data_IF_097548681435
#
_entry.id   IF_097548681435
#
_cell.length_a   1.000
_cell.length_b   1.000
_cell.length_c   1.000
_cell.angle_alpha   90.00
_cell.angle_beta   90.00
_cell.angle_gamma   90.00
#
_symmetry.space_group_name_H-M   'P 1'
#
loop_
_entity.id
_entity.type
_entity.pdbx_description
1 polymer ?
#
# COMPACT_ATOMS: atom_id res chain seq x y z
N UNK A 1 42.97 -38.17 28.09
CA UNK A 1 43.67 -37.67 29.52
C UNK A 1 43.35 -36.69 29.92
N UNK A 2 43.24 -36.59 31.04
CA UNK A 2 41.96 -36.32 32.23
C UNK A 2 42.57 -34.42 31.88
N UNK A 3 40.96 -34.01 32.40
CA UNK A 3 40.88 -32.39 32.80
C UNK A 3 41.63 -31.92 34.15
N UNK A 4 41.87 -31.15 34.39
CA UNK A 4 42.18 -30.33 35.42
C UNK A 4 41.78 -28.92 35.14
N UNK A 5 40.69 -28.21 36.13
CA UNK A 5 40.82 -27.02 36.90
C UNK A 5 42.06 -25.91 37.49
N UNK A 6 41.99 -24.78 37.52
CA UNK A 6 41.91 -23.42 38.00
C UNK A 6 41.67 -22.68 38.10
N UNK A 7 40.73 -22.12 39.12
CA UNK A 7 40.39 -20.32 39.63
C UNK A 7 41.81 -19.84 39.78
N UNK A 8 41.26 -18.84 39.66
CA UNK A 8 42.18 -17.57 40.52
C UNK A 8 42.08 -16.03 39.74
N UNK A 9 41.31 -15.21 40.38
CA UNK A 9 41.10 -14.19 40.70
C UNK A 9 42.13 -13.42 41.33
N UNK A 10 42.85 -12.33 40.92
CA UNK A 10 43.36 -11.18 41.78
C UNK A 10 43.26 -9.83 41.46
N UNK A 11 42.64 -8.91 42.52
CA UNK A 11 42.64 -7.36 42.50
C UNK A 11 44.05 -6.84 42.31
N UNK A 12 44.58 -6.16 41.72
CA UNK A 12 45.43 -5.52 41.64
C UNK A 12 45.09 -3.97 41.07
N UNK A 13 45.04 -2.84 41.82
CA UNK A 13 44.87 -1.39 41.73
C UNK A 13 46.21 -0.60 41.32
N UNK A 14 45.61 0.68 40.64
CA UNK A 14 46.82 1.70 40.26
C UNK A 14 47.19 1.96 39.06
N UNK A 15 47.50 2.98 38.22
CA UNK A 15 48.48 3.49 38.11
C UNK A 15 47.97 4.84 36.46
N UNK A 16 47.77 5.92 38.22
CA UNK A 16 47.62 7.53 37.12
C UNK A 16 48.83 7.79 36.33
N UNK A 17 48.28 8.33 35.04
CA UNK A 17 49.29 9.67 34.42
C UNK A 17 48.48 10.50 33.14
N UNK A 18 48.46 11.27 34.03
CA UNK A 18 48.62 12.85 33.21
C UNK A 18 49.60 12.99 32.32
N UNK A 19 48.43 13.74 31.46
CA UNK A 19 49.00 14.26 30.56
C UNK A 19 48.04 15.41 30.62
N UNK A 20 48.72 16.89 30.93
CA UNK A 20 47.69 17.67 31.33
C UNK A 20 47.37 18.54 29.96
N UNK A 21 46.58 19.18 29.84
CA UNK A 21 46.42 20.16 28.46
C UNK A 21 45.34 21.32 29.99
N UNK A 22 46.39 22.21 30.44
CA UNK A 22 45.63 23.24 30.83
C UNK A 22 46.20 24.56 30.07
N UNK A 23 44.95 25.71 29.80
CA UNK A 23 44.12 26.72 29.51
C UNK A 23 45.75 27.36 28.96
N UNK A 24 45.59 28.19 28.40
CA UNK A 24 45.28 29.63 28.01
C UNK A 24 44.33 30.40 27.12
N UNK A 25 44.14 31.53 27.35
CA UNK A 25 43.02 32.42 26.81
C UNK A 25 43.40 33.44 25.85
N UNK A 26 41.94 34.19 25.16
CA UNK A 26 41.83 34.78 24.10
C UNK A 26 42.87 36.01 23.86
N UNK A 27 42.98 36.56 22.98
CA UNK A 27 42.66 37.97 22.33
C UNK A 27 42.12 38.57 21.42
N UNK A 28 41.48 38.97 21.07
CA UNK A 28 40.68 39.81 20.37
C UNK A 28 41.88 40.76 19.76
N UNK A 29 41.78 41.59 18.45
CA UNK A 29 42.37 42.63 17.80
C UNK A 29 40.95 42.83 16.71
N UNK A 30 40.38 43.68 16.93
CA UNK A 30 39.44 44.27 16.03
C UNK A 30 40.32 45.21 14.91
N UNK A 31 39.98 45.48 13.74
CA UNK A 31 40.36 46.78 12.95
C UNK A 31 39.00 47.45 12.06
N UNK A 32 38.48 48.52 12.98
CA UNK A 32 37.40 49.04 11.69
C UNK A 32 38.07 49.90 10.89
N UNK A 33 36.38 50.01 9.80
CA UNK A 33 36.35 50.87 8.97
C UNK A 33 35.66 50.31 7.51
N UNK A 34 34.81 50.57 6.96
CA UNK A 34 34.08 51.93 6.89
C UNK A 34 32.85 51.57 6.19
N UNK A 35 31.74 52.32 7.12
CA UNK A 35 30.37 52.77 6.01
C UNK A 35 30.10 52.63 5.26
N UNK A 36 28.93 52.67 4.57
CA UNK A 36 28.49 52.91 3.00
C UNK A 36 26.92 52.30 3.24
N UNK A 37 25.91 53.16 3.36
CA UNK A 37 25.09 54.38 2.79
C UNK A 37 23.75 53.84 2.24
N UNK A 38 22.68 54.61 3.21
CA UNK A 38 21.33 54.57 2.39
C UNK A 38 20.52 54.73 1.16
N UNK A 39 19.68 53.95 0.56
CA UNK A 39 18.64 54.26 0.12
C UNK A 39 17.25 53.53 0.16
N UNK A 40 16.65 53.79 0.95
CA UNK A 40 15.21 54.62 0.12
C UNK A 40 14.31 53.97 -0.18
N UNK A 41 13.14 54.31 0.22
CA UNK A 41 11.61 54.20 0.10
C UNK A 41 11.25 53.90 -0.98
N UNK A 42 9.60 53.58 -1.46
CA UNK A 42 9.02 53.20 -2.15
C UNK A 42 8.66 52.71 -3.18
N UNK A 43 7.62 51.66 -3.19
CA UNK A 43 6.29 52.31 -3.67
C UNK A 43 4.84 51.52 -3.02
N UNK A 44 3.75 51.65 -2.63
CA UNK A 44 2.63 51.19 -2.62
C UNK A 44 1.77 51.14 -4.07
N UNK A 45 1.25 50.95 -4.58
CA UNK A 45 0.39 50.22 -5.51
C UNK A 45 0.03 49.03 -6.36
N UNK A 46 -0.66 48.34 -6.53
CA UNK A 46 -2.49 48.89 -6.51
C UNK A 46 -3.41 47.77 -6.08
N UNK A 47 -4.14 48.06 -5.61
CA UNK A 47 -5.40 47.02 -5.75
C UNK A 47 -6.06 47.07 -6.80
N UNK A 48 -5.97 46.03 -7.83
CA UNK A 48 -6.92 45.93 -9.23
C UNK A 48 -8.28 45.43 -8.67
N UNK A 49 -9.06 45.91 -8.57
CA UNK A 49 -10.44 44.97 -8.70
C UNK A 49 -10.75 44.98 -10.24
N UNK A 50 -11.71 43.97 -10.35
CA UNK A 50 -12.27 43.69 -11.40
C UNK A 50 -12.65 41.57 -11.71
N UNK A 51 -13.29 41.20 -10.94
CA UNK A 51 -14.60 41.21 -12.52
C UNK A 51 -14.59 40.05 -13.28
N UNK A 52 -14.81 38.94 -13.41
CA UNK A 52 -16.38 38.47 -13.32
C UNK A 52 -16.75 37.18 -13.68
N UNK A 53 -17.69 36.79 -13.16
CA UNK A 53 -18.54 35.89 -13.18
C UNK A 53 -18.78 34.61 -14.01
N UNK A 54 -18.93 33.30 -14.12
CA UNK A 54 -18.85 33.05 -15.58
C UNK A 54 -19.94 31.57 -14.92
N UNK A 55 -20.96 31.71 -14.27
CA UNK A 55 -22.25 30.61 -14.42
C UNK A 55 -22.51 30.10 -15.88
N UNK A 56 -21.96 28.86 -16.03
CA UNK A 56 -21.64 28.34 -17.54
C UNK A 56 -22.33 26.54 -16.69
N UNK A 57 -23.92 26.64 -17.06
CA UNK A 57 -24.52 25.82 -16.43
C UNK A 57 -24.27 24.76 -17.81
N UNK A 58 -24.01 23.62 -18.28
CA UNK A 58 -24.53 22.74 -18.81
C UNK A 58 -24.88 20.96 -18.08
N UNK A 59 -26.39 20.99 -17.95
CA UNK A 59 -27.26 19.79 -17.50
C UNK A 59 -26.82 18.90 -18.80
N UNK A 60 -26.45 18.14 -19.22
CA UNK A 60 -26.31 16.96 -20.18
C UNK A 60 -27.46 15.72 -19.44
N UNK A 61 -29.08 16.12 -19.77
CA UNK A 61 -29.67 14.48 -19.25
C UNK A 61 -30.43 14.91 -20.63
N UNK A 62 -30.35 13.78 -21.59
CA UNK A 62 -31.41 13.49 -22.93
C UNK A 62 -30.14 11.83 -23.35
N UNK A 63 -31.28 11.04 -23.56
CA UNK A 63 -32.37 10.64 -23.23
C UNK A 63 -32.78 8.83 -23.26
N UNK A 64 -33.75 8.21 -22.46
CA UNK A 64 -34.20 6.43 -22.73
C UNK A 64 -35.96 7.07 -23.33
N UNK A 65 -36.53 6.21 -24.19
CA UNK A 65 -37.55 6.19 -24.90
C UNK A 65 -37.56 5.79 -26.00
N UNK A 66 -37.89 4.92 -26.87
CA UNK A 66 -38.77 3.98 -26.37
C UNK A 66 -40.00 3.89 -27.46
N UNK A 67 -40.01 3.61 -28.73
CA UNK A 67 -41.21 3.63 -30.05
C UNK A 67 -41.84 2.36 -29.43
N UNK A 68 -42.99 3.07 -29.04
CA UNK A 68 -44.25 2.58 -28.38
C UNK A 68 -45.33 2.83 -29.80
N UNK A 69 -46.07 1.80 -29.97
CA UNK A 69 -46.95 1.76 -31.23
C UNK A 69 -47.82 2.77 -31.23
N UNK A 70 -48.51 3.12 -32.58
CA UNK A 70 -49.95 2.92 -32.90
C UNK A 70 -50.69 2.52 -34.05
N UNK A 71 -51.82 1.71 -33.63
CA UNK A 71 -53.25 2.12 -33.40
C UNK A 71 -54.08 2.19 -34.72
N UNK A 72 -55.31 1.42 -34.53
CA UNK A 72 -56.23 1.59 -35.59
C UNK A 72 -57.34 0.81 -35.21
N UNK A 73 -58.38 1.01 -34.83
CA UNK A 73 -59.73 0.18 -34.89
C UNK A 73 -60.81 0.22 -35.84
N UNK A 74 -61.53 -0.69 -36.24
CA UNK A 74 -63.10 -0.88 -36.70
C UNK A 74 -64.01 -2.07 -36.33
N UNK A 75 -64.85 -1.73 -35.91
CA UNK A 75 -66.32 -2.06 -35.37
C UNK A 75 -66.48 -3.68 -36.61
N UNK A 76 -67.96 -3.87 -36.02
CA UNK A 76 -68.80 -4.90 -36.25
C UNK A 76 -68.06 -6.45 -35.99
N UNK A 77 -69.30 -7.67 -35.40
CA UNK A 77 -70.78 -7.29 -35.51
C UNK A 77 -71.18 -8.89 -36.10
N UNK A 78 -72.19 -9.60 -34.80
CA UNK A 78 -72.86 -10.77 -35.54
C UNK A 78 -72.29 -12.25 -35.75
N UNK A 79 -73.11 -13.08 -35.39
CA UNK A 79 -73.78 -14.44 -35.56
C UNK A 79 -72.83 -15.38 -36.15
N UNK A 80 -73.11 -16.58 -35.82
CA UNK A 80 -72.68 -18.09 -36.36
C UNK A 80 -72.69 -19.13 -35.47
N UNK A 81 -73.50 -20.15 -35.29
CA UNK A 81 -73.66 -21.20 -34.10
C UNK A 81 -73.35 -22.55 -35.69
N UNK A 82 -73.01 -23.75 -34.75
CA UNK A 82 -72.44 -24.70 -35.80
C UNK A 82 -71.22 -24.92 -35.61
N UNK A 83 -70.57 -26.41 -34.97
CA UNK A 83 -71.17 -27.24 -34.31
C UNK A 83 -71.25 -28.18 -35.51
N UNK A 84 -69.59 -28.94 -35.46
CA UNK A 84 -69.79 -30.31 -36.35
C UNK A 84 -68.30 -31.08 -35.36
N UNK A 85 -68.54 -32.64 -34.86
CA UNK A 85 -67.25 -33.44 -34.58
C UNK A 85 -67.36 -34.42 -35.49
N UNK A 86 -66.05 -34.98 -35.64
CA UNK A 86 -65.78 -36.42 -35.82
C UNK A 86 -64.69 -36.18 -36.19
N UNK A 87 -63.76 -37.75 -36.00
CA UNK A 87 -63.32 -38.68 -35.90
C UNK A 87 -61.39 -38.13 -36.39
N UNK A 88 -60.36 -38.63 -35.67
CA UNK A 88 -60.13 -40.03 -35.22
C UNK A 88 -58.77 -40.00 -36.49
N UNK A 89 -57.62 -40.23 -36.57
CA UNK A 89 -56.81 -41.14 -36.89
C UNK A 89 -55.64 -41.37 -36.48
N UNK A 90 -55.39 -43.07 -35.95
CA UNK A 90 -53.86 -43.26 -35.44
C UNK A 90 -53.02 -43.22 -36.18
N UNK A 91 -51.77 -43.49 -35.01
CA UNK A 91 -50.70 -44.14 -35.15
C UNK A 91 -49.55 -43.71 -35.34
N UNK A 92 -48.46 -44.10 -34.91
CA UNK A 92 -47.39 -43.84 -35.58
C UNK A 92 -45.79 -43.80 -34.49
N UNK A 93 -45.09 -44.57 -33.78
CA UNK A 93 -44.34 -44.61 -32.76
C UNK A 93 -42.92 -44.66 -33.75
N UNK A 94 -41.87 -43.80 -32.93
CA UNK A 94 -40.15 -44.94 -33.83
C UNK A 94 -39.86 -43.92 -32.32
N UNK A 95 -38.71 -44.97 -31.89
CA UNK A 95 -37.56 -44.88 -31.01
C UNK A 95 -36.60 -44.53 -31.47
N UNK A 96 -35.00 -44.11 -30.93
CA UNK A 96 -33.87 -43.71 -31.17
C UNK A 96 -33.50 -42.34 -30.68
N UNK A 97 -32.44 -42.24 -29.76
CA UNK A 97 -31.41 -43.25 -29.22
C UNK A 97 -30.87 -42.93 -28.05
N UNK A 98 -30.02 -43.25 -27.39
CA UNK A 98 -29.25 -42.50 -26.49
C UNK A 98 -27.58 -42.81 -26.86
N UNK A 99 -26.89 -42.20 -26.48
CA UNK A 99 -25.41 -41.50 -26.89
C UNK A 99 -24.94 -41.40 -25.39
N UNK A 100 -23.78 -42.12 -25.28
CA UNK A 100 -23.16 -41.84 -23.82
C UNK A 100 -21.81 -41.16 -24.41
N UNK A 101 -21.12 -39.98 -23.21
CA UNK A 101 -20.01 -40.61 -23.32
C UNK A 101 -18.77 -39.72 -23.55
N UNK A 102 -18.32 -38.55 -22.77
CA UNK A 102 -16.93 -38.18 -22.57
C UNK A 102 -16.92 -37.56 -21.41
N UNK A 103 -15.85 -38.26 -20.56
CA UNK A 103 -15.19 -37.85 -19.34
C UNK A 103 -13.52 -37.12 -19.82
N UNK A 104 -13.35 -36.42 -19.00
CA UNK A 104 -11.31 -35.23 -19.11
C UNK A 104 -11.21 -34.33 -19.69
N UNK A 105 -11.32 -33.66 -18.97
CA UNK A 105 -10.61 -32.05 -19.32
C UNK A 105 -10.13 -31.16 -18.08
N UNK A 106 -8.96 -31.61 -17.42
CA UNK A 106 -8.02 -30.51 -16.87
C UNK A 106 -7.49 -29.64 -17.45
N UNK A 107 -7.95 -29.07 -17.62
CA UNK A 107 -7.59 -27.71 -18.87
C UNK A 107 -6.95 -26.15 -17.72
N UNK A 108 -6.11 -26.46 -17.48
CA UNK A 108 -5.45 -24.96 -16.87
C UNK A 108 -5.15 -24.27 -17.60
N UNK A 109 -5.37 -23.43 -18.15
CA UNK A 109 -4.65 -22.23 -18.59
C UNK A 109 -5.64 -21.00 -19.27
N UNK A 110 -5.24 -19.95 -18.98
CA UNK A 110 -5.81 -18.82 -18.82
C UNK A 110 -5.74 -17.64 -17.40
N UNK A 111 -4.86 -17.67 -16.94
CA UNK A 111 -4.89 -16.64 -15.81
C UNK A 111 -4.39 -15.52 -16.36
N UNK A 112 -5.61 -15.07 -17.11
CA UNK A 112 -5.69 -13.54 -17.51
C UNK A 112 -5.54 -12.95 -15.96
N UNK A 113 -4.62 -11.95 -16.10
CA UNK A 113 -4.12 -11.35 -15.33
C UNK A 113 -5.39 -10.23 -15.30
N UNK A 114 -6.24 -10.66 -13.99
CA UNK A 114 -7.41 -10.16 -13.76
C UNK A 114 -6.76 -8.78 -12.49
N UNK A 115 -6.50 -7.70 -13.30
CA UNK A 115 -6.19 -6.32 -12.50
C UNK A 115 -7.13 -6.23 -11.45
N UNK A 116 -6.74 -6.60 -9.86
CA UNK A 116 -7.67 -6.80 -8.82
C UNK A 116 -8.78 -5.84 -8.92
N UNK A 117 -9.66 -6.30 -9.02
CA UNK A 117 -11.20 -5.46 -8.77
C UNK A 117 -10.85 -4.80 -7.88
N UNK A 118 -11.16 -3.45 -7.32
CA UNK A 118 -11.22 -3.06 -5.99
C UNK A 118 -11.55 -3.38 -4.61
N UNK A 119 -12.95 -4.78 -4.85
CA UNK A 119 -13.38 -5.14 -3.56
C UNK A 119 -12.34 -6.33 -3.30
N UNK A 120 -11.17 -7.03 -4.63
CA UNK A 120 -10.35 -8.27 -3.88
C UNK A 120 -9.11 -7.81 -3.04
N UNK A 121 -8.61 -6.51 -3.54
CA UNK A 121 -7.45 -5.80 -3.08
C UNK A 121 -8.02 -5.45 -1.23
N UNK A 122 -9.08 -4.84 -1.21
CA UNK A 122 -9.49 -3.93 0.14
C UNK A 122 -8.83 -4.45 1.21
N UNK A 123 -8.84 -5.86 2.02
CA UNK A 123 -7.71 -6.52 2.87
C UNK A 123 -6.51 -6.36 2.53
N UNK A 124 -5.87 -6.20 1.49
CA UNK A 124 -4.57 -5.95 1.77
C UNK A 124 -3.66 -4.89 2.64
N UNK A 125 -3.13 -4.58 3.09
CA UNK A 125 -2.44 -3.80 4.51
C UNK A 125 -0.45 -3.78 4.28
N UNK A 126 -0.39 -2.91 4.45
CA UNK A 126 1.09 -3.51 5.29
C UNK A 126 0.64 -3.76 6.49
N UNK A 127 1.54 -4.67 7.24
CA UNK A 127 1.49 -5.60 8.70
C UNK A 127 2.48 -5.15 9.56
N UNK A 128 3.63 -5.22 8.98
CA UNK A 128 5.22 -4.41 9.49
C UNK A 128 5.54 -3.79 8.32
N UNK A 129 6.60 -2.80 9.01
CA UNK A 129 7.30 -1.96 8.66
C UNK A 129 8.53 -2.07 9.81
N UNK A 130 10.25 -2.70 9.15
CA UNK A 130 11.11 -3.27 9.64
C UNK A 130 12.05 -1.78 9.04
N UNK A 131 12.61 -1.02 9.70
CA UNK A 131 13.47 -0.69 9.70
C UNK A 131 14.82 0.07 10.48
N UNK A 132 15.90 0.20 10.68
CA UNK A 132 17.05 -0.31 12.16
C UNK A 132 17.94 -0.45 11.15
N UNK A 133 19.41 -0.81 12.01
CA UNK A 133 20.46 -0.50 11.33
C UNK A 133 21.06 -1.05 10.91
N UNK A 134 20.44 -2.42 10.40
CA UNK A 134 20.69 -3.99 10.30
C UNK A 134 19.82 -4.40 9.06
N UNK A 135 18.63 -4.06 9.38
CA UNK A 135 17.49 -4.81 8.77
C UNK A 135 16.35 -3.72 8.24
N UNK A 136 16.23 -3.76 6.79
CA UNK A 136 14.92 -3.36 6.66
C UNK A 136 14.08 -4.48 5.79
N UNK A 137 12.84 -4.26 6.24
CA UNK A 137 11.59 -5.22 5.53
C UNK A 137 10.01 -3.95 5.46
N UNK A 138 9.51 -4.64 4.71
CA UNK A 138 7.67 -4.65 4.60
C UNK A 138 6.97 -5.75 4.59
N UNK A 139 6.14 -6.05 5.38
CA UNK A 139 5.24 -6.95 5.18
C UNK A 139 3.93 -6.99 4.74
N UNK A 140 3.25 -7.70 3.77
CA UNK A 140 2.05 -6.92 3.72
C UNK A 140 1.39 -8.34 3.49
N UNK A 141 0.29 -7.91 4.72
CA UNK A 141 -1.12 -9.10 4.60
C UNK A 141 -2.37 -8.67 4.20
N UNK A 142 -3.04 -10.37 4.09
CA UNK A 142 -4.21 -10.44 3.65
C UNK A 142 -5.31 -10.22 4.80
N UNK A 143 -6.08 -9.23 5.25
CA UNK A 143 -6.99 -9.37 6.46
C UNK A 143 -8.20 -9.51 5.71
N UNK A 144 -8.22 -9.63 4.37
CA UNK A 144 -9.57 -10.02 3.45
C UNK A 144 -9.87 -11.45 3.73
N UNK A 145 -10.96 -11.78 3.38
CA UNK A 145 -11.53 -12.61 2.95
C UNK A 145 -11.40 -14.29 2.03
N UNK A 146 -10.76 -13.66 0.83
CA UNK A 146 -10.15 -14.21 -0.43
C UNK A 146 -8.92 -14.09 -0.39
N UNK A 147 -8.01 -15.44 -1.21
CA UNK A 147 -7.30 -15.32 -1.84
C UNK A 147 -6.64 -13.64 -3.08
N UNK A 148 -5.91 -13.26 -2.95
CA UNK A 148 -5.21 -11.83 -3.73
C UNK A 148 -3.92 -12.52 -4.37
N UNK A 149 -4.19 -12.26 -5.82
CA UNK A 149 -3.49 -11.81 -6.90
C UNK A 149 -2.56 -10.72 -6.50
N UNK A 150 -1.22 -11.16 -6.07
CA UNK A 150 0.11 -9.76 -6.07
C UNK A 150 0.48 -9.97 -7.49
N UNK A 151 0.14 -10.40 -8.05
CA UNK A 151 1.03 -10.10 -9.82
C UNK A 151 0.73 -8.70 -10.63
N UNK A 152 -0.29 -8.32 -10.16
CA UNK A 152 -0.66 -6.53 -10.02
C UNK A 152 0.11 -5.33 -9.28
N UNK A 153 0.59 -6.18 -8.29
CA UNK A 153 0.75 -5.22 -7.00
C UNK A 153 2.34 -5.43 -7.05
N UNK A 154 2.45 -3.90 -6.22
CA UNK A 154 4.39 -3.70 -6.13
C UNK A 154 4.19 -2.62 -5.33
N UNK A 155 5.28 -2.39 -4.56
CA UNK A 155 5.90 -0.88 -3.55
C UNK A 155 6.44 -0.32 -4.25
N UNK A 156 5.94 0.95 -4.02
CA UNK A 156 6.16 2.16 -4.90
C UNK A 156 7.19 2.93 -3.99
N UNK A 157 8.36 3.17 -3.33
CA UNK A 157 9.68 3.51 -3.05
C UNK A 157 10.19 4.88 -3.33
N UNK A 158 9.93 5.69 -2.22
CA UNK A 158 10.42 7.31 -2.63
C UNK A 158 11.26 7.44 -1.29
N UNK A 159 12.31 7.70 -1.74
CA UNK A 159 13.65 8.18 -1.27
C UNK A 159 13.98 9.60 -1.10
N UNK A 160 13.82 10.22 0.16
CA UNK A 160 14.29 12.01 0.20
C UNK A 160 12.78 12.54 -0.10
N UNK A 161 11.50 12.16 -0.37
CA UNK A 161 10.29 12.54 -1.31
C UNK A 161 10.54 12.34 -2.69
N UNK A 162 11.66 12.00 -2.90
CA UNK A 162 11.73 11.52 -4.60
C UNK A 162 11.50 9.83 -4.83
N UNK A 163 10.87 9.73 -6.10
CA UNK A 163 10.53 7.99 -6.81
C UNK A 163 11.87 7.63 -6.69
N UNK A 164 12.14 6.42 -6.62
CA UNK A 164 13.59 5.79 -6.74
C UNK A 164 13.35 4.10 -7.50
N UNK A 165 11.97 3.42 -6.96
CA UNK A 165 12.02 2.26 -7.56
C UNK A 165 10.55 1.99 -7.48
N UNK A 166 9.91 0.78 -8.32
CA UNK A 166 8.88 0.00 -7.96
C UNK A 166 9.59 -1.75 -8.02
N UNK A 167 8.88 -2.20 -6.79
CA UNK A 167 9.33 -3.20 -6.44
C UNK A 167 8.19 -3.94 -6.27
N UNK A 168 7.96 -5.22 -8.14
CA UNK A 168 7.00 -5.83 -7.77
C UNK A 168 6.82 -6.71 -7.30
N UNK A 169 5.37 -7.33 -6.34
CA UNK A 169 5.26 -8.33 -5.85
C UNK A 169 4.66 -9.65 -6.71
N UNK A 170 4.89 -10.78 -6.33
CA UNK A 170 4.30 -11.87 -7.15
C UNK A 170 4.11 -12.94 -5.80
N UNK A 171 2.90 -13.75 -5.98
CA UNK A 171 2.57 -14.72 -5.54
C UNK A 171 0.88 -14.58 -5.76
N UNK A 172 0.08 -15.51 -5.29
CA UNK A 172 -1.38 -15.67 -5.35
C UNK A 172 -1.12 -15.31 -3.28
N UNK A 173 -2.33 -14.18 -2.57
CA UNK A 173 -1.10 -14.30 -0.65
C UNK A 173 -3.29 -14.99 -0.68
N UNK A 174 -3.15 -15.97 0.10
CA UNK A 174 -3.88 -16.20 0.90
C UNK A 174 -4.72 -15.17 2.23
N UNK A 175 -5.63 -15.73 2.46
CA UNK A 175 -6.72 -14.82 3.64
C UNK A 175 -5.70 -15.24 4.90
N UNK A 176 -5.39 -14.36 5.59
CA UNK A 176 -4.68 -14.46 7.16
C UNK A 176 -3.16 -14.84 6.76
N UNK A 177 -2.80 -14.46 5.39
CA UNK A 177 -1.44 -15.17 5.39
C UNK A 177 -0.73 -13.52 4.95
N UNK A 178 0.75 -13.92 5.31
CA UNK A 178 1.61 -12.56 4.84
C UNK A 178 2.48 -12.62 3.72
N UNK A 179 3.28 -11.47 3.33
CA UNK A 179 4.57 -11.79 2.30
C UNK A 179 5.23 -10.73 2.72
N UNK A 180 6.50 -11.00 2.90
CA UNK A 180 7.99 -10.17 3.22
C UNK A 180 8.56 -9.86 2.43
N UNK A 181 8.34 -8.41 1.49
CA UNK A 181 9.79 -7.66 1.39
C UNK A 181 10.96 -7.04 2.05
N UNK A 182 12.31 -7.60 1.85
CA UNK A 182 13.10 -7.69 2.84
C UNK A 182 14.39 -6.63 1.98
N UNK A 183 15.44 -6.99 2.55
CA UNK A 183 16.43 -6.76 2.14
C UNK A 183 17.44 -7.91 2.35
N UNK A 184 18.87 -7.80 1.61
CA UNK A 184 19.98 -9.10 1.42
C UNK A 184 20.22 -9.34 2.93
N UNK A 185 19.84 -8.28 4.14
CA UNK A 185 20.64 -8.77 5.37
C UNK A 185 19.62 -9.31 5.97
N UNK A 186 18.22 -8.93 5.77
CA UNK A 186 16.95 -9.52 6.65
C UNK A 186 16.85 -10.67 5.78
N UNK A 187 16.73 -11.14 5.22
CA UNK A 187 16.53 -12.15 4.16
C UNK A 187 17.29 -13.53 4.76
N UNK A 188 18.56 -13.38 5.23
CA UNK A 188 19.79 -13.97 5.87
C UNK A 188 19.52 -14.23 7.36
N UNK A 189 19.18 -13.28 8.03
CA UNK A 189 18.24 -13.45 9.56
C UNK A 189 16.71 -14.27 9.93
N UNK A 190 16.27 -13.71 8.95
CA UNK A 190 14.97 -14.56 9.09
C UNK A 190 14.17 -14.73 7.81
N UNK A 191 12.53 -15.09 7.59
CA UNK A 191 11.71 -15.03 6.57
C UNK A 191 11.61 -14.16 5.68
N UNK A 192 11.84 -14.36 4.75
CA UNK A 192 11.52 -13.24 3.64
C UNK A 192 11.32 -14.25 2.31
N UNK A 193 10.24 -13.84 1.54
CA UNK A 193 9.76 -14.06 0.42
C UNK A 193 10.36 -13.72 -1.09
N UNK A 194 10.45 -12.39 -1.06
CA UNK A 194 11.49 -11.98 -1.78
C UNK A 194 12.26 -10.63 -1.51
N UNK A 195 13.31 -10.86 -1.55
CA UNK A 195 14.92 -9.89 -1.44
C UNK A 195 15.15 -9.15 -2.66
N UNK A 196 14.63 -7.89 -3.67
CA UNK A 196 14.57 -7.04 -4.61
C UNK A 196 16.00 -6.22 -4.19
N UNK A 197 17.03 -5.73 -5.15
CA UNK A 197 17.78 -5.53 -5.07
C UNK A 197 17.85 -4.30 -5.34
N UNK A 198 18.41 -3.30 -4.31
CA UNK A 198 18.03 -2.18 -4.33
C UNK A 198 16.60 -1.37 -3.30
N UNK A 199 16.58 -2.12 -2.93
CA UNK A 199 15.74 -1.76 -1.89
C UNK A 199 16.28 -1.65 -0.29
N UNK A 200 16.33 -0.37 0.08
CA UNK A 200 16.73 0.06 0.88
C UNK A 200 16.11 1.64 1.70
N UNK A 201 15.61 1.66 2.88
CA UNK A 201 14.92 2.79 3.18
C UNK A 201 15.11 2.93 4.31
N UNK A 202 15.08 4.70 4.91
CA UNK A 202 15.19 4.72 6.06
C UNK A 202 14.11 5.41 6.71
N UNK A 203 14.31 6.44 7.77
CA UNK A 203 12.96 6.96 8.51
C UNK A 203 12.40 8.05 7.70
N UNK A 204 12.62 8.61 6.87
CA UNK A 204 12.48 9.89 6.01
C UNK A 204 12.11 9.29 4.88
N UNK A 205 12.18 8.08 4.18
CA UNK A 205 11.71 7.13 3.23
C UNK A 205 10.38 6.19 3.06
N UNK A 206 9.20 7.15 1.91
CA UNK A 206 7.77 6.59 1.90
C UNK A 206 7.52 5.37 1.46
N UNK A 207 6.58 4.37 1.35
CA UNK A 207 6.65 3.19 0.90
C UNK A 207 5.05 3.18 0.69
N UNK A 208 5.09 3.23 -0.73
CA UNK A 208 3.18 3.23 -1.06
C UNK A 208 2.89 1.28 -1.43
N UNK A 209 2.15 0.77 -0.88
CA UNK A 209 1.40 -0.60 -1.76
C UNK A 209 0.36 -0.18 -3.20
N UNK A 210 0.76 -0.50 -3.72
CA UNK A 210 -0.04 -0.29 -5.09
C UNK A 210 -0.82 -1.57 -5.65
N UNK A 211 -1.36 -1.58 -6.21
CA UNK A 211 -2.23 -2.71 -7.28
C UNK A 211 -2.29 -2.19 -8.74
N UNK A 212 -1.55 -2.17 -9.72
CA UNK A 212 -2.18 -1.35 -10.94
C UNK A 212 -1.94 -0.20 -10.57
N UNK A 213 -2.67 1.02 -10.74
CA UNK A 213 -2.85 2.21 -10.36
C UNK A 213 -3.33 2.46 -8.84
N UNK A 214 -3.78 1.88 -8.42
CA UNK A 214 -4.20 2.05 -7.19
C UNK A 214 -3.80 2.29 -5.68
N UNK A 215 -3.77 2.86 -4.86
CA UNK A 215 -3.17 2.82 -3.91
C UNK A 215 -3.81 2.61 -3.10
N UNK A 216 -3.39 1.38 -2.17
CA UNK A 216 -3.62 0.40 -0.90
C UNK A 216 -3.54 0.68 -0.08
N UNK A 217 -1.95 1.12 0.26
CA UNK A 217 -1.81 1.52 1.57
C UNK A 217 -0.74 1.95 1.36
N UNK A 218 -0.27 3.01 2.32
CA UNK A 218 1.12 3.77 2.70
C UNK A 218 1.81 4.43 4.18
N UNK A 219 2.77 4.07 4.10
CA UNK A 219 4.16 4.06 5.25
C UNK A 219 4.65 5.57 4.20
N UNK A 220 4.65 6.73 5.70
CA UNK A 220 4.84 8.15 5.52
C UNK A 220 4.11 8.54 4.62
N UNK A 221 4.44 9.59 4.12
CA UNK A 221 3.64 10.73 2.90
C UNK A 221 4.88 11.07 1.81
N UNK A 222 3.92 11.03 0.28
CA UNK A 222 4.47 11.48 -0.74
C UNK A 222 4.38 13.07 -0.76
N UNK A 223 5.66 13.44 -1.29
CA UNK A 223 5.36 14.92 -1.39
C UNK A 223 6.80 15.51 -0.36
N UNK A 224 6.88 16.46 0.09
CA UNK A 224 8.31 17.01 1.32
C UNK A 224 8.79 15.91 2.27
N UNK A 225 9.59 15.53 2.00
CA UNK A 225 10.01 14.38 3.26
C UNK A 225 10.44 15.47 4.28
N UNK A 226 10.23 14.80 5.91
CA UNK A 226 10.76 15.06 6.99
C UNK A 226 12.01 15.01 6.93
N UNK A 227 12.91 15.85 7.67
CA UNK A 227 14.45 15.48 7.96
C UNK A 227 15.06 14.20 8.40
N UNK A 228 14.14 13.69 9.23
CA UNK A 228 14.48 12.18 10.30
C UNK A 228 13.29 11.17 10.12
N UNK A 229 12.44 11.41 10.50
CA UNK A 229 11.17 10.37 10.66
C UNK A 229 9.88 10.94 10.41
N UNK A 230 8.66 10.15 9.94
CA UNK A 230 7.42 10.42 10.47
C UNK A 230 7.12 10.48 11.60
N UNK A 231 5.54 10.25 12.16
CA UNK A 231 5.29 9.69 13.56
C UNK A 231 5.68 11.31 14.62
N UNK A 232 5.61 10.48 15.59
CA UNK A 232 6.21 11.38 17.24
C UNK A 232 6.34 10.35 17.90
N UNK A 233 7.60 10.41 18.88
CA UNK A 233 8.37 9.50 20.02
C UNK A 233 6.83 8.73 20.98
N UNK A 234 6.45 7.71 21.41
CA UNK A 234 7.25 6.66 20.70
C UNK A 234 7.19 5.81 19.49
N UNK A 235 6.26 6.37 18.76
CA UNK A 235 5.99 5.98 17.20
C UNK A 235 6.49 6.55 16.39
N UNK A 236 7.89 6.54 16.31
CA UNK A 236 8.48 6.87 15.13
C UNK A 236 8.71 6.01 13.43
N UNK A 237 8.82 6.19 12.24
CA UNK A 237 9.73 5.69 11.11
C UNK A 237 11.15 5.50 11.38
N UNK A 238 11.94 6.08 11.93
CA UNK A 238 13.14 6.07 12.33
C UNK A 238 13.77 5.14 13.62
N UNK A 239 14.93 3.86 13.23
CA UNK A 239 15.03 3.57 14.30
C UNK A 239 14.02 2.35 14.74
N UNK A 240 13.19 1.77 14.36
CA UNK A 240 11.64 1.19 14.41
C UNK A 240 11.67 0.17 13.72
N UNK A 241 10.86 -0.91 14.74
CA UNK A 241 9.94 -1.66 13.50
C UNK A 241 8.37 -1.42 14.42
N UNK A 242 7.98 -1.39 12.91
CA UNK A 242 6.44 -0.86 13.22
C UNK A 242 5.74 -1.75 12.97
N UNK A 243 4.82 -2.61 14.21
CA UNK A 243 3.81 -3.20 13.71
C UNK A 243 1.84 -3.09 13.54
N UNK A 244 1.60 -3.21 13.00
CA UNK A 244 -0.20 -2.62 12.45
C UNK A 244 -0.80 -3.33 13.64
N UNK A 245 -1.54 -2.83 14.12
CA UNK A 245 -2.44 -3.17 15.20
C UNK A 245 -3.95 -3.98 14.52
N UNK A 246 -3.94 -5.20 15.29
CA UNK A 246 -4.80 -6.29 14.54
C UNK A 246 -6.00 -5.62 13.98
N UNK A 247 -7.05 -4.84 15.01
CA UNK A 247 -7.87 -3.83 14.65
C UNK A 247 -7.88 -3.61 13.08
N UNK A 248 -6.94 -3.14 12.68
CA UNK A 248 -6.74 -2.61 11.56
C UNK A 248 -6.83 -3.70 10.04
N UNK A 249 -7.77 -3.66 9.27
CA UNK A 249 -8.08 -4.39 8.11
C UNK A 249 -8.54 -3.61 6.92
N UNK A 250 -7.81 -2.59 6.52
CA UNK A 250 -7.82 -2.14 5.48
C UNK A 250 -6.54 -0.81 5.79
N UNK A 251 -5.84 -0.49 4.57
CA UNK A 251 -4.57 0.50 4.55
C UNK A 251 -5.38 2.01 4.17
N UNK A 252 -4.01 2.96 4.65
CA UNK A 252 -4.10 4.00 3.90
C UNK A 252 -4.37 4.06 2.37
N UNK A 253 -5.51 4.65 2.28
CA UNK A 253 -5.42 4.83 0.48
C UNK A 253 -4.83 6.43 -0.11
N UNK A 254 -5.07 6.89 1.23
CA UNK A 254 -4.35 8.91 0.66
C UNK A 254 -2.97 8.68 0.64
N UNK A 255 -2.47 8.97 -0.28
CA UNK A 255 -0.72 9.26 0.18
C UNK A 255 -0.04 10.57 0.04
N UNK A 256 -1.00 11.72 0.34
CA UNK A 256 -0.95 13.13 0.64
C UNK A 256 -1.15 13.41 2.01
N UNK A 257 -1.95 13.14 2.92
CA UNK A 257 -2.25 13.50 4.45
C UNK A 257 -0.99 13.14 5.18
N UNK A 258 -1.17 13.51 6.15
CA UNK A 258 0.00 13.36 7.51
C UNK A 258 0.23 12.08 7.96
N UNK A 259 1.00 10.56 7.68
CA UNK A 259 1.03 9.92 8.38
C UNK A 259 1.95 9.79 9.80
N UNK A 260 0.46 9.41 10.88
CA UNK A 260 0.50 8.97 11.92
C UNK A 260 0.34 7.79 13.14
N UNK A 261 1.68 7.28 13.16
CA UNK A 261 1.93 5.74 13.71
C UNK A 261 0.93 5.63 14.44
N UNK A 262 1.03 6.17 15.22
CA UNK A 262 0.41 6.42 16.73
C UNK A 262 -0.89 5.81 16.86
N UNK A 263 -1.95 6.13 15.80
CA UNK A 263 -2.97 6.00 15.64
C UNK A 263 -3.19 4.08 15.26
N UNK A 264 -2.43 3.73 14.48
CA UNK A 264 -2.84 2.29 13.87
C UNK A 264 -1.25 1.22 14.26
N UNK A 265 -0.35 1.63 14.49
CA UNK A 265 0.55 1.27 14.95
C UNK A 265 1.27 0.98 15.96
N UNK A 266 1.96 -0.10 16.32
CA UNK A 266 2.52 -0.60 17.73
C UNK A 266 4.26 -0.18 17.36
N UNK A 267 4.82 0.33 18.21
CA UNK A 267 6.31 0.55 17.77
C UNK A 267 7.38 -0.08 18.89
N UNK A 268 8.34 -1.01 18.37
CA UNK A 268 9.32 -1.64 18.67
C UNK A 268 11.06 -1.12 18.29
N UNK A 269 12.07 -1.73 19.15
CA UNK A 269 13.13 -1.48 18.61
C UNK A 269 13.62 -1.63 17.94
N UNK A 270 14.79 -0.61 16.95
CA UNK A 270 14.97 -1.36 15.98
C UNK A 270 16.02 -2.92 15.79
N UNK A 271 15.86 -3.17 14.50
CA UNK A 271 16.11 -4.71 13.89
C UNK A 271 15.56 -5.90 14.83
N UNK A 272 14.04 -5.24 15.32
CA UNK A 272 13.10 -6.38 15.84
C UNK A 272 12.66 -7.15 14.62
N UNK A 273 13.13 -8.07 14.62
CA UNK A 273 12.56 -9.02 13.72
C UNK A 273 11.36 -10.63 14.22
N UNK A 274 11.28 -10.52 15.56
CA UNK A 274 10.21 -11.18 16.11
C UNK A 274 9.04 -12.35 16.22
N UNK A 275 8.25 -10.60 15.08
CA UNK A 275 6.95 -11.30 15.05
C UNK A 275 6.96 -11.55 12.97
N UNK A 276 8.06 -10.89 12.28
CA UNK A 276 8.34 -10.93 10.92
C UNK A 276 7.65 -12.46 10.49
N UNK A 277 6.83 -11.91 9.08
CA UNK A 277 6.16 -13.00 8.83
C UNK A 277 5.02 -13.85 9.71
N UNK A 278 4.30 -12.96 10.24
CA UNK A 278 3.12 -13.12 11.36
C UNK A 278 2.48 -11.57 11.36
N UNK A 279 0.99 -12.40 11.31
CA UNK A 279 0.26 -10.99 11.37
C UNK A 279 -0.99 -11.59 12.40
N UNK A 280 -1.32 -11.05 13.26
CA UNK A 280 -2.54 -11.15 14.52
C UNK A 280 -2.80 -13.24 14.58
N UNK A 281 -1.54 -13.83 14.99
CA UNK A 281 -1.86 -15.14 14.70
C UNK A 281 -2.63 -15.93 16.43
#
# INVERSE_FOLDING_TARGET
MRALLLLGATMLAGCTSLIGLDEFKPRVDGVAGAAGLAGAAGLAGAAGLGGNAGTGANAGQGGNGGTGATGGSSAGGSSGAGGEAGASANGGSAAGGAGNGGAAGTGASGGTASGGTAGETAGLIFSEYVEGHNYTALEIYNAGSAPVDLGACYVSAYGDGSFYSDFPLATTLQPGSTYVLCSTATASATTCQQSPSGMSFNGNDAQVLKCGANVIDVIGQLGPAPSDYWGSPPNTTQDHTLRRKCSITHGDTNSGDVFDPSLEWDAFGADDLTDLGKHCP
#
